data_IF_256449837061
#
_entry.id   IF_256449837061
#
_cell.length_a   1.000
_cell.length_b   1.000
_cell.length_c   1.000
_cell.angle_alpha   90.00
_cell.angle_beta   90.00
_cell.angle_gamma   90.00
#
_symmetry.space_group_name_H-M   'P 1'
#
loop_
_entity.id
_entity.type
_entity.pdbx_description
1 polymer ?
#
# COMPACT_ATOMS: atom_id res chain seq x y z
N UNK A 1 1.45 -10.55 -16.36
CA UNK A 1 2.02 -9.07 -15.35
C UNK A 1 0.99 -9.10 -14.56
N UNK A 2 1.89 -9.30 -13.14
CA UNK A 2 1.24 -9.44 -11.55
C UNK A 2 0.48 -8.00 -11.77
N UNK A 3 -0.50 -7.66 -11.02
CA UNK A 3 -1.37 -6.49 -10.88
C UNK A 3 -0.09 -5.65 -9.29
N UNK A 4 -0.39 -4.20 -9.59
CA UNK A 4 0.36 -3.63 -8.64
C UNK A 4 -0.74 -2.70 -8.40
N UNK A 5 -0.34 -2.25 -6.67
CA UNK A 5 -0.98 -0.69 -6.68
C UNK A 5 -0.41 0.09 -6.88
N UNK A 6 -1.12 1.38 -7.34
CA UNK A 6 -0.77 2.62 -8.29
C UNK A 6 -0.08 3.53 -7.06
N UNK A 7 0.92 3.90 -7.44
CA UNK A 7 1.86 4.63 -6.42
C UNK A 7 1.32 6.17 -6.53
N UNK A 8 1.22 7.40 -5.56
CA UNK A 8 1.20 8.86 -5.73
C UNK A 8 2.66 9.19 -5.95
N UNK A 9 3.10 10.48 -6.63
CA UNK A 9 4.40 10.81 -7.24
C UNK A 9 5.33 10.63 -6.00
N UNK A 10 6.29 9.92 -5.81
CA UNK A 10 7.56 10.38 -5.31
C UNK A 10 7.50 9.25 -4.02
N UNK A 11 6.97 7.97 -3.89
CA UNK A 11 6.67 6.82 -3.65
C UNK A 11 7.89 6.15 -4.33
N UNK A 12 9.08 5.69 -3.25
CA UNK A 12 9.43 4.35 -3.70
C UNK A 12 9.90 2.82 -2.68
N UNK A 13 9.30 2.24 -2.64
CA UNK A 13 9.79 1.27 -1.88
C UNK A 13 10.98 0.29 -2.40
N UNK A 14 11.73 -0.02 -0.89
CA UNK A 14 13.23 -0.47 -0.93
C UNK A 14 12.55 -1.96 -0.64
N UNK A 15 13.18 -2.83 -1.28
CA UNK A 15 13.53 -4.23 -1.26
C UNK A 15 13.48 -4.75 0.52
N UNK A 16 13.07 -6.03 1.00
CA UNK A 16 13.13 -6.42 2.28
C UNK A 16 12.76 -5.01 3.37
N UNK A 17 12.27 -4.46 3.30
CA UNK A 17 11.77 -3.06 3.77
C UNK A 17 10.32 -3.32 4.55
N UNK A 18 10.38 -2.89 5.79
CA UNK A 18 8.15 -2.47 6.68
C UNK A 18 8.70 -1.10 6.53
N UNK A 19 7.27 -0.61 6.19
CA UNK A 19 6.25 0.91 5.85
C UNK A 19 5.02 0.50 6.95
N UNK A 20 4.95 1.83 7.01
CA UNK A 20 3.56 2.55 7.42
C UNK A 20 3.18 3.06 5.99
N UNK A 21 1.96 2.54 5.69
CA UNK A 21 1.22 3.22 4.38
C UNK A 21 0.31 3.90 4.73
N UNK A 22 -0.28 4.78 3.88
CA UNK A 22 -1.83 5.04 3.48
C UNK A 22 -2.07 4.41 2.25
N UNK A 23 -4.06 4.31 2.02
CA UNK A 23 -3.97 3.67 1.02
C UNK A 23 -5.40 4.51 0.34
N UNK A 24 -5.88 4.81 -0.86
CA UNK A 24 -7.14 5.15 -1.23
C UNK A 24 -7.62 4.30 -2.21
N UNK A 25 -9.05 4.08 -1.81
CA UNK A 25 -9.52 3.35 -3.30
C UNK A 25 -10.72 4.92 -4.04
N UNK A 26 -10.11 4.76 -5.36
CA UNK A 26 -10.65 5.54 -6.51
C UNK A 26 -11.31 4.62 -7.70
N UNK A 27 -11.99 3.87 -7.15
CA UNK A 27 -12.74 3.36 -7.99
C UNK A 27 -14.54 4.30 -7.74
N UNK A 28 -15.11 4.72 -8.62
CA UNK A 28 -16.71 5.44 -8.17
C UNK A 28 -17.48 4.84 -8.13
N UNK A 29 -17.52 3.30 -8.36
CA UNK A 29 -18.45 2.60 -8.10
C UNK A 29 -18.42 2.15 -6.30
N UNK A 30 -17.25 1.95 -6.24
CA UNK A 30 -17.04 1.43 -4.52
C UNK A 30 -17.72 2.66 -3.39
N UNK A 31 -17.78 1.78 -2.27
CA UNK A 31 -18.87 3.00 -1.30
C UNK A 31 -17.65 3.55 -0.44
N UNK A 32 -16.39 2.61 -0.75
CA UNK A 32 -15.12 3.19 -0.06
C UNK A 32 -14.32 3.92 -1.15
N UNK A 33 -14.74 4.58 -1.97
CA UNK A 33 -14.62 5.75 -2.82
C UNK A 33 -13.88 7.09 -1.88
N UNK A 34 -12.69 7.34 -2.25
CA UNK A 34 -11.89 8.58 -1.49
C UNK A 34 -11.73 8.07 0.01
N UNK A 35 -11.94 7.53 0.64
CA UNK A 35 -11.82 6.74 1.97
C UNK A 35 -9.93 6.33 2.32
N UNK A 36 -9.67 7.16 3.02
CA UNK A 36 -8.23 6.72 3.47
C UNK A 36 -8.46 5.54 4.53
N UNK A 37 -7.13 4.59 4.35
CA UNK A 37 -7.07 3.15 5.05
C UNK A 37 -5.75 3.07 5.43
N UNK A 38 -5.21 2.99 6.75
CA UNK A 38 -3.87 2.89 7.44
C UNK A 38 -3.77 1.23 7.45
N UNK A 39 -2.36 1.25 6.84
CA UNK A 39 -1.70 -0.23 6.95
C UNK A 39 -0.34 0.11 8.27
N UNK A 40 -0.78 -0.44 9.17
CA UNK A 40 0.84 -0.42 10.13
C UNK A 40 2.00 -0.50 9.69
N UNK A 41 1.96 -1.95 9.29
CA UNK A 41 3.02 -2.65 8.58
C UNK A 41 2.62 -3.60 7.45
N UNK A 42 3.72 -2.74 6.55
CA UNK A 42 3.85 -2.94 5.03
C UNK A 42 5.30 -3.92 4.59
N UNK A 43 5.13 -4.73 4.60
CA UNK A 43 6.49 -5.57 3.78
C UNK A 43 6.80 -5.21 2.18
N UNK A 44 7.45 -4.85 1.82
CA UNK A 44 8.04 -4.42 0.86
C UNK A 44 9.07 -5.87 0.40
N UNK A 45 8.27 -7.02 -0.38
CA UNK A 45 9.44 -8.23 -0.53
C UNK A 45 10.51 -7.39 -1.40
N UNK A 46 10.44 -7.36 -3.01
CA UNK A 46 11.33 -6.85 -3.74
C UNK A 46 11.35 -5.46 -4.53
N UNK A 47 10.58 -4.20 -3.72
CA UNK A 47 10.51 -3.27 -3.83
C UNK A 47 9.62 -2.77 -5.30
N UNK A 48 8.95 -3.46 -5.66
CA UNK A 48 8.40 -3.31 -6.68
C UNK A 48 6.67 -4.21 -6.91
N UNK A 49 6.47 -5.37 -6.26
CA UNK A 49 5.45 -5.61 -6.51
C UNK A 49 4.46 -5.57 -5.40
N UNK A 50 3.99 -4.38 -4.89
CA UNK A 50 3.03 -3.89 -3.99
C UNK A 50 1.79 -4.13 -4.00
N UNK A 51 0.99 -4.37 -3.50
CA UNK A 51 -0.21 -4.71 -3.56
C UNK A 51 -1.61 -4.76 -2.75
N UNK A 52 -2.21 -3.92 -2.64
CA UNK A 52 -3.23 -3.04 -1.84
C UNK A 52 -4.74 -4.29 -2.33
N UNK A 53 -5.60 -4.32 -1.60
CA UNK A 53 -6.81 -4.28 -2.67
C UNK A 53 -8.24 -4.03 -1.62
N UNK A 54 -8.90 -3.31 -1.91
CA UNK A 54 -10.04 -2.41 -1.32
C UNK A 54 -10.93 -4.18 -0.98
N UNK A 55 -11.03 -4.33 0.44
CA UNK A 55 -11.74 -5.69 1.14
C UNK A 55 -13.61 -5.54 0.39
N UNK A 56 -13.92 -4.90 -0.59
CA UNK A 56 -15.27 -4.79 -0.56
C UNK A 56 -15.45 -5.02 -2.46
N UNK A 57 -14.98 -3.84 -2.73
CA UNK A 57 -14.83 -4.09 -4.11
C UNK A 57 -13.87 -4.76 -4.97
N UNK A 58 -13.15 -5.42 -4.33
CA UNK A 58 -11.53 -5.89 -4.90
C UNK A 58 -10.59 -5.30 -6.15
N UNK A 59 -11.17 -3.80 -5.71
CA UNK A 59 -10.25 -3.22 -6.84
C UNK A 59 -8.80 -2.79 -5.96
N UNK A 60 -7.55 -2.16 -7.18
CA UNK A 60 -6.45 -1.88 -6.12
C UNK A 60 -6.36 -0.20 -6.14
N UNK A 61 -5.92 -0.57 -4.41
CA UNK A 61 -5.95 0.78 -4.62
C UNK A 61 -5.09 1.78 -4.43
N UNK A 62 -4.58 2.95 -4.33
CA UNK A 62 -3.82 3.40 -4.44
C UNK A 62 -3.00 4.38 -3.11
N UNK A 63 -1.67 4.02 -3.00
CA UNK A 63 -0.70 4.21 -2.16
C UNK A 63 -0.59 5.52 -2.08
N UNK A 64 -1.41 6.34 -0.98
CA UNK A 64 -0.75 7.71 -1.09
C UNK A 64 0.41 8.42 0.00
N UNK A 65 0.30 7.76 1.13
CA UNK A 65 2.10 7.48 1.54
C UNK A 65 2.76 6.29 2.38
N UNK A 66 3.86 6.82 2.18
CA UNK A 66 4.59 5.53 2.47
C UNK A 66 5.93 5.96 3.49
N UNK A 67 5.85 5.33 4.82
CA UNK A 67 7.36 5.93 5.62
C UNK A 67 7.48 4.58 6.22
N UNK A 68 9.18 4.40 5.89
CA UNK A 68 10.24 3.39 6.72
C UNK A 68 9.62 3.76 7.37
N UNK A 69 9.57 2.46 8.12
CA UNK A 69 9.25 1.96 10.04
C UNK A 69 10.79 1.82 10.59
N UNK A 70 11.10 2.74 11.85
CA UNK A 70 12.34 2.80 12.28
C UNK A 70 11.70 2.61 13.81
N UNK A 71 12.23 1.67 14.62
CA UNK A 71 12.76 0.71 14.10
C UNK A 71 11.93 -0.49 13.20
N UNK A 72 12.73 -1.28 12.49
CA UNK A 72 11.82 -2.28 11.52
C UNK A 72 11.24 -3.41 12.35
N UNK A 73 10.04 -3.73 12.49
CA UNK A 73 9.42 -4.75 13.42
C UNK A 73 10.07 -6.07 13.13
N UNK A 74 10.45 -6.44 14.65
CA UNK A 74 10.85 -7.89 14.84
C UNK A 74 10.64 -9.31 14.37
N UNK A 75 10.63 -10.11 13.90
CA UNK A 75 10.28 -11.66 12.96
C UNK A 75 9.75 -12.25 14.22
N UNK A 76 8.70 -12.21 15.52
CA UNK A 76 8.69 -13.04 16.50
C UNK A 76 9.06 -14.74 15.77
#
# INVERSE_FOLDING_TARGET
>A
MAAVSPLAPGITFDPATFYAITATDTNPECENIGKTFEVSELYSNDGHNIVIVCGLCNHLMTITSATVLDPQPELV
#
